data_IF_049447931464
#
_entry.id   IF_049447931464
#
_cell.length_a   1.000
_cell.length_b   1.000
_cell.length_c   1.000
_cell.angle_alpha   90.00
_cell.angle_beta   90.00
_cell.angle_gamma   90.00
#
_symmetry.space_group_name_H-M   'P 1'
#
loop_
_entity.id
_entity.type
_entity.pdbx_description
1 polymer ?
#
# COMPACT_ATOMS: atom_id res chain seq x y z
N UNK A 1 15.00 5.76 -23.30
CA UNK A 1 13.85 7.61 -23.79
C UNK A 1 14.59 7.96 -25.09
N UNK A 2 14.25 8.32 -26.04
CA UNK A 2 14.88 9.29 -27.49
C UNK A 2 13.51 10.60 -27.38
N UNK A 3 13.74 11.49 -27.52
CA UNK A 3 13.53 12.57 -28.05
C UNK A 3 13.55 12.71 -29.48
N UNK A 4 12.54 12.67 -30.53
CA UNK A 4 11.99 12.44 -31.61
C UNK A 4 11.25 13.73 -32.31
N UNK A 5 11.00 14.60 -31.20
CA UNK A 5 10.42 16.17 -31.85
C UNK A 5 10.33 16.96 -31.18
N UNK A 6 10.34 17.86 -30.88
CA UNK A 6 10.03 19.24 -30.10
C UNK A 6 8.87 20.25 -30.78
N UNK A 7 7.90 20.56 -30.17
CA UNK A 7 7.53 21.84 -31.15
C UNK A 7 6.45 22.39 -30.08
N UNK A 8 6.31 23.88 -30.17
CA UNK A 8 5.20 24.51 -29.82
C UNK A 8 5.34 25.65 -30.04
N UNK A 9 4.33 26.68 -29.47
CA UNK A 9 3.62 28.32 -30.02
C UNK A 9 3.13 28.86 -28.71
N UNK A 10 3.71 30.41 -28.73
CA UNK A 10 3.69 31.49 -27.46
C UNK A 10 3.82 30.65 -26.49
N UNK A 11 5.35 30.28 -26.09
CA UNK A 11 5.73 30.03 -24.96
C UNK A 11 6.63 31.23 -24.69
N UNK A 12 6.63 31.43 -23.88
CA UNK A 12 7.89 32.84 -22.87
C UNK A 12 8.47 33.77 -23.76
N UNK A 13 9.17 33.69 -24.70
CA UNK A 13 10.05 34.46 -25.84
C UNK A 13 9.85 33.94 -27.16
N UNK A 14 9.26 33.03 -27.46
CA UNK A 14 8.86 32.15 -28.60
C UNK A 14 7.49 32.48 -28.67
N UNK A 15 7.02 33.23 -30.24
CA UNK A 15 5.71 33.64 -30.62
C UNK A 15 5.02 32.64 -31.32
N UNK A 16 6.14 32.29 -32.59
CA UNK A 16 5.69 31.57 -33.58
C UNK A 16 5.42 30.25 -33.45
N UNK A 17 4.66 29.65 -34.11
CA UNK A 17 5.09 28.22 -34.13
C UNK A 17 6.28 27.62 -34.17
N UNK A 18 7.17 26.59 -33.61
CA UNK A 18 8.06 26.00 -34.00
C UNK A 18 8.30 24.87 -34.00
N UNK A 19 9.29 24.16 -34.87
CA UNK A 19 9.40 22.83 -34.59
C UNK A 19 10.84 22.51 -34.80
N UNK A 20 11.44 21.32 -34.27
CA UNK A 20 13.02 20.93 -33.90
C UNK A 20 12.60 19.22 -33.67
N UNK A 21 12.81 19.00 -35.24
CA UNK A 21 12.92 17.50 -35.46
C UNK A 21 14.32 16.70 -35.21
N UNK A 22 14.38 15.74 -34.52
CA UNK A 22 15.49 15.00 -34.49
C UNK A 22 15.74 13.96 -35.18
N UNK A 23 14.11 13.44 -36.04
CA UNK A 23 13.78 12.29 -37.04
C UNK A 23 14.58 12.46 -38.49
N UNK A 24 14.12 13.84 -39.04
CA UNK A 24 14.04 14.22 -40.20
C UNK A 24 15.45 15.41 -40.17
N UNK A 25 15.71 15.73 -41.51
CA UNK A 25 16.92 16.90 -41.43
C UNK A 25 17.93 16.70 -41.27
N UNK A 26 18.95 17.98 -40.78
CA UNK A 26 20.39 17.77 -40.42
C UNK A 26 20.83 16.88 -39.40
N UNK A 27 19.43 17.15 -38.28
CA UNK A 27 19.85 16.93 -37.02
C UNK A 27 19.77 15.25 -36.77
N UNK A 28 19.35 14.62 -37.41
CA UNK A 28 18.86 13.18 -37.53
C UNK A 28 20.17 12.04 -37.50
N UNK A 29 20.94 12.73 -38.31
CA UNK A 29 22.24 11.64 -37.93
C UNK A 29 23.47 12.94 -37.30
N UNK A 30 23.15 13.97 -36.77
CA UNK A 30 24.18 14.49 -36.04
C UNK A 30 24.11 14.04 -34.54
N UNK A 31 25.17 13.32 -34.26
CA UNK A 31 25.58 12.58 -32.74
C UNK A 31 25.64 13.76 -31.97
N UNK A 32 26.06 15.18 -32.46
CA UNK A 32 26.46 16.57 -31.87
C UNK A 32 25.79 17.72 -31.95
N UNK A 33 24.99 18.66 -31.58
CA UNK A 33 24.25 19.85 -32.03
C UNK A 33 24.39 20.53 -31.09
N UNK A 34 23.87 22.18 -31.45
CA UNK A 34 24.53 23.29 -30.40
C UNK A 34 23.23 24.14 -30.93
N UNK A 35 22.49 25.07 -29.92
CA UNK A 35 21.63 25.49 -29.57
C UNK A 35 22.26 26.85 -29.60
N UNK A 36 22.72 27.71 -30.96
CA UNK A 36 23.26 29.33 -30.38
C UNK A 36 22.35 30.27 -30.76
N UNK A 37 22.60 31.26 -30.06
CA UNK A 37 21.62 32.30 -30.46
C UNK A 37 22.09 33.57 -28.95
N UNK A 38 21.40 34.94 -29.21
CA UNK A 38 21.47 36.18 -28.24
C UNK A 38 21.24 35.77 -27.01
N UNK A 39 21.13 36.60 -25.85
CA UNK A 39 20.25 36.42 -24.87
C UNK A 39 19.02 36.68 -24.96
N UNK A 40 18.06 35.76 -24.49
CA UNK A 40 16.31 36.20 -25.02
C UNK A 40 16.23 35.28 -26.01
N UNK A 41 16.31 34.97 -26.74
CA UNK A 41 16.05 34.11 -28.28
C UNK A 41 15.00 33.03 -28.21
N UNK A 42 15.40 33.19 -26.78
CA UNK A 42 14.70 31.49 -26.31
C UNK A 42 15.18 30.28 -26.34
N UNK A 43 16.22 30.16 -26.20
CA UNK A 43 17.37 28.81 -26.21
C UNK A 43 16.80 27.84 -25.00
N UNK A 44 16.86 28.64 -23.69
CA UNK A 44 16.08 27.52 -22.55
C UNK A 44 14.62 27.33 -23.09
N UNK A 45 13.68 28.19 -23.28
CA UNK A 45 12.43 27.94 -23.57
C UNK A 45 11.95 26.83 -24.60
N UNK A 46 13.09 26.32 -25.03
CA UNK A 46 12.88 24.79 -25.56
C UNK A 46 12.80 23.82 -24.76
N UNK A 47 13.78 23.92 -23.97
CA UNK A 47 14.23 23.28 -22.88
C UNK A 47 12.89 22.93 -21.70
N UNK A 48 11.98 23.98 -21.60
CA UNK A 48 10.81 24.52 -20.65
C UNK A 48 9.84 24.52 -21.65
N UNK A 49 9.43 23.92 -22.71
CA UNK A 49 8.50 23.26 -23.40
C UNK A 49 8.69 21.74 -23.56
N UNK A 50 9.73 20.88 -23.58
CA UNK A 50 9.89 20.23 -23.83
C UNK A 50 10.26 19.18 -22.61
N UNK A 51 10.11 20.17 -20.62
CA UNK A 51 9.46 19.41 -19.63
C UNK A 51 8.26 20.23 -19.20
N UNK A 52 7.71 21.02 -20.23
CA UNK A 52 6.10 21.36 -20.20
C UNK A 52 5.63 19.94 -20.54
N UNK A 53 5.53 19.49 -21.82
CA UNK A 53 5.41 18.52 -22.73
C UNK A 53 5.05 17.14 -21.71
N UNK A 54 6.02 16.99 -21.18
CA UNK A 54 6.24 15.87 -20.27
C UNK A 54 5.83 15.51 -18.82
N UNK A 55 6.25 16.76 -18.12
CA UNK A 55 6.10 16.32 -16.78
C UNK A 55 4.80 17.89 -16.16
N UNK A 56 4.74 18.47 -17.00
CA UNK A 56 4.29 19.86 -16.87
C UNK A 56 4.84 20.55 -15.59
N UNK A 57 6.32 20.46 -15.69
CA UNK A 57 6.83 21.21 -14.54
C UNK A 57 8.32 21.89 -15.34
N UNK A 58 8.95 22.91 -14.72
CA UNK A 58 9.95 23.44 -15.33
C UNK A 58 11.53 23.74 -14.50
N UNK A 59 12.50 23.14 -14.54
CA UNK A 59 13.80 23.65 -13.72
C UNK A 59 13.52 25.21 -13.21
N UNK A 60 13.39 26.04 -13.88
CA UNK A 60 13.50 27.38 -14.07
C UNK A 60 12.26 27.89 -13.30
N UNK A 61 10.88 27.77 -12.71
CA UNK A 61 9.86 27.54 -12.00
C UNK A 61 10.05 26.51 -11.07
N UNK A 62 11.08 25.75 -10.54
CA UNK A 62 10.78 25.02 -9.59
C UNK A 62 11.91 25.71 -8.32
N UNK A 63 12.70 26.63 -9.05
CA UNK A 63 13.32 27.56 -8.32
C UNK A 63 12.58 28.50 -7.63
N UNK A 64 11.48 29.11 -8.42
CA UNK A 64 10.72 30.10 -8.06
C UNK A 64 10.15 30.32 -6.75
N UNK A 65 10.15 29.48 -5.72
CA UNK A 65 9.62 29.19 -4.58
C UNK A 65 9.52 29.77 -3.54
N UNK A 66 10.00 31.07 -3.43
CA UNK A 66 9.74 32.08 -2.86
C UNK A 66 7.85 32.78 -2.44
N UNK A 67 7.44 32.10 -0.97
CA UNK A 67 6.40 32.04 -0.32
C UNK A 67 5.90 33.03 -0.36
N UNK A 68 4.60 33.69 -0.38
CA UNK A 68 3.93 34.85 -0.32
C UNK A 68 4.16 36.06 -1.71
N UNK A 69 4.83 34.98 -2.74
CA UNK A 69 5.54 36.23 -4.34
C UNK A 69 4.39 35.78 -4.71
N UNK A 70 3.55 36.94 -5.84
CA UNK A 70 2.64 36.09 -6.77
C UNK A 70 3.08 37.10 -8.13
N UNK A 71 2.82 36.67 -9.56
CA UNK A 71 3.42 37.44 -10.26
C UNK A 71 1.54 38.07 -10.93
N UNK A 72 1.84 39.18 -10.56
CA UNK A 72 0.67 40.06 -12.00
C UNK A 72 0.05 39.73 -13.39
N UNK A 73 -1.10 39.24 -13.35
CA UNK A 73 -1.36 38.66 -14.75
C UNK A 73 -2.28 39.54 -14.92
N UNK A 74 -3.39 39.94 -16.56
CA UNK A 74 -4.43 40.29 -16.35
C UNK A 74 -5.42 40.08 -15.69
N UNK A 75 -6.47 41.57 -15.75
CA UNK A 75 -7.54 41.90 -15.03
C UNK A 75 -7.32 41.80 -13.98
N UNK A 76 -6.11 42.34 -13.31
CA UNK A 76 -5.91 42.37 -11.72
C UNK A 76 -5.57 40.85 -10.84
N UNK A 77 -5.52 39.86 -11.45
CA UNK A 77 -5.40 38.67 -11.10
C UNK A 77 -3.43 38.48 -11.13
N UNK A 78 -3.80 37.53 -10.00
CA UNK A 78 -1.86 37.23 -9.87
C UNK A 78 -2.32 35.71 -9.60
N UNK A 79 -0.42 35.17 -10.35
CA UNK A 79 -0.47 33.59 -10.26
C UNK A 79 0.75 33.46 -9.61
N UNK A 80 0.96 31.99 -9.13
CA UNK A 80 1.91 31.91 -8.56
C UNK A 80 3.26 31.58 -9.50
N UNK A 81 4.54 32.09 -9.05
CA UNK A 81 5.77 32.13 -9.74
C UNK A 81 6.22 30.50 -10.09
N UNK A 82 5.66 29.77 -9.64
CA UNK A 82 6.02 28.54 -9.86
C UNK A 82 5.10 27.70 -10.64
N UNK A 83 3.68 28.33 -10.93
CA UNK A 83 2.84 27.75 -12.03
C UNK A 83 3.44 27.82 -13.46
N UNK A 84 2.99 26.30 -14.36
CA UNK A 84 3.93 26.08 -15.39
C UNK A 84 2.77 27.24 -16.45
N UNK A 85 1.52 27.63 -15.58
CA UNK A 85 0.41 28.34 -16.95
C UNK A 85 1.31 30.02 -17.43
N UNK A 86 2.28 30.32 -16.32
CA UNK A 86 3.15 31.85 -16.42
C UNK A 86 4.34 31.81 -17.86
N UNK A 87 4.49 30.02 -18.47
CA UNK A 87 5.46 30.26 -19.42
C UNK A 87 4.26 31.05 -20.40
N UNK A 88 3.03 31.12 -20.64
CA UNK A 88 2.26 31.27 -21.66
C UNK A 88 2.82 33.12 -22.11
N UNK A 89 2.92 32.90 -23.54
CA UNK A 89 3.72 34.23 -23.46
C UNK A 89 2.51 34.96 -23.56
N UNK A 90 3.26 36.50 -22.80
CA UNK A 90 2.53 37.24 -22.73
C UNK A 90 1.85 38.33 -24.24
N UNK A 91 0.17 38.62 -23.99
CA UNK A 91 -0.11 39.49 -25.17
C UNK A 91 -0.60 37.81 -26.06
N UNK A 92 -0.34 36.53 -25.48
CA UNK A 92 -1.02 35.90 -26.05
C UNK A 92 -2.17 34.78 -25.84
N UNK A 93 -3.41 34.54 -26.38
CA UNK A 93 -4.67 34.61 -26.14
C UNK A 93 -4.74 32.62 -25.61
N UNK A 94 -3.67 31.81 -26.22
CA UNK A 94 -3.00 30.55 -26.09
C UNK A 94 -1.83 29.83 -26.51
N UNK A 95 -1.27 29.05 -25.72
CA UNK A 95 0.06 28.13 -26.08
C UNK A 95 -0.13 26.67 -25.69
N UNK A 96 0.96 26.37 -26.65
CA UNK A 96 1.21 24.84 -26.02
C UNK A 96 2.55 24.31 -26.56
N UNK A 97 3.34 22.95 -25.86
CA UNK A 97 4.15 22.62 -25.98
C UNK A 97 3.94 20.96 -25.93
N UNK A 98 4.46 20.47 -27.35
CA UNK A 98 4.35 18.99 -27.70
C UNK A 98 5.63 18.32 -27.92
N UNK A 99 6.04 17.04 -27.18
CA UNK A 99 7.00 16.41 -27.64
C UNK A 99 6.60 14.95 -28.43
N UNK A 100 7.34 14.14 -29.54
CA UNK A 100 7.05 13.75 -29.69
C UNK A 100 8.46 12.44 -29.00
N UNK A 101 8.54 11.26 -28.72
CA UNK A 101 9.35 10.47 -27.87
C UNK A 101 9.26 8.83 -28.03
N UNK A 102 10.06 8.61 -28.44
CA UNK A 102 10.43 6.71 -27.88
C UNK A 102 10.40 6.59 -26.21
N UNK A 103 9.43 6.08 -25.87
CA UNK A 103 9.67 5.28 -24.58
C UNK A 103 10.72 4.75 -24.17
N UNK A 104 10.66 3.72 -22.75
CA UNK A 104 11.18 3.06 -22.45
C UNK A 104 11.04 1.44 -23.14
N UNK A 105 9.44 1.46 -23.31
CA UNK A 105 9.28 -0.02 -23.58
C UNK A 105 9.24 -0.07 -25.45
N UNK A 106 10.46 0.97 -26.10
CA UNK A 106 10.59 1.44 -27.75
C UNK A 106 9.53 1.86 -28.28
N UNK A 107 8.09 1.77 -28.09
CA UNK A 107 6.86 2.87 -28.77
C UNK A 107 7.29 3.74 -28.84
N UNK A 108 6.86 4.89 -29.84
CA UNK A 108 6.49 6.45 -29.88
C UNK A 108 5.19 6.79 -29.13
N UNK A 109 5.39 7.92 -28.55
CA UNK A 109 4.15 8.86 -28.28
C UNK A 109 4.37 10.26 -28.58
N UNK A 110 3.37 10.69 -28.07
CA UNK A 110 3.26 11.74 -28.52
C UNK A 110 3.03 12.46 -27.19
N UNK A 111 3.13 13.42 -26.44
CA UNK A 111 2.97 14.46 -25.15
C UNK A 111 2.78 15.92 -25.48
N UNK A 112 1.16 16.21 -25.34
CA UNK A 112 1.31 17.89 -25.38
C UNK A 112 0.78 18.64 -24.49
N UNK A 113 1.42 19.30 -23.80
CA UNK A 113 0.70 20.37 -22.73
C UNK A 113 0.18 21.36 -23.45
N UNK A 114 -1.11 22.22 -23.19
CA UNK A 114 -1.37 23.36 -23.83
C UNK A 114 -2.30 24.56 -22.84
N UNK A 115 -2.32 25.55 -22.67
CA UNK A 115 -2.85 26.74 -21.86
C UNK A 115 -3.54 27.43 -22.70
N UNK A 116 -5.07 27.83 -22.26
CA UNK A 116 -5.30 29.12 -23.30
C UNK A 116 -6.21 29.87 -21.68
N UNK A 117 -6.48 31.60 -22.26
CA UNK A 117 -6.95 32.44 -21.85
C UNK A 117 -8.50 32.06 -21.93
N UNK A 118 -9.72 32.87 -21.55
CA UNK A 118 -10.74 32.74 -22.11
C UNK A 118 -11.14 33.48 -23.20
N UNK A 119 -11.91 32.62 -23.83
CA UNK A 119 -12.18 33.02 -25.29
C UNK A 119 -11.22 32.78 -26.38
N UNK A 120 -9.79 32.63 -25.78
CA UNK A 120 -8.54 32.56 -26.65
C UNK A 120 -7.97 34.01 -26.61
N UNK A 121 -8.59 34.93 -25.81
CA UNK A 121 -8.23 36.40 -25.76
C UNK A 121 -7.29 36.75 -24.97
N UNK A 122 -6.51 37.75 -25.48
CA UNK A 122 -4.92 37.98 -24.77
C UNK A 122 -5.28 38.59 -23.23
N UNK A 123 -6.56 39.58 -23.34
CA UNK A 123 -6.71 39.91 -21.93
C UNK A 123 -7.82 39.07 -21.17
N UNK A 124 -8.28 37.61 -21.37
CA UNK A 124 -8.81 36.77 -21.24
C UNK A 124 -8.15 36.28 -19.90
N UNK A 125 -8.79 35.57 -18.95
CA UNK A 125 -8.51 35.15 -17.62
C UNK A 125 -8.11 33.91 -18.01
N UNK A 126 -7.12 33.44 -17.70
CA UNK A 126 -6.08 31.90 -17.62
C UNK A 126 -6.78 30.74 -17.27
N UNK A 127 -6.70 29.72 -18.00
CA UNK A 127 -7.70 28.71 -17.87
C UNK A 127 -6.61 27.72 -17.45
N UNK A 128 -7.28 26.64 -16.64
CA UNK A 128 -6.46 25.23 -16.99
C UNK A 128 -5.63 24.70 -17.63
N UNK A 129 -4.65 24.34 -17.54
CA UNK A 129 -4.37 23.94 -18.42
C UNK A 129 -4.30 22.16 -18.47
N UNK A 130 -4.23 21.90 -20.32
CA UNK A 130 -4.71 20.29 -20.68
C UNK A 130 -3.27 19.55 -21.06
N UNK A 131 -3.58 18.31 -20.35
CA UNK A 131 -2.22 17.59 -21.07
C UNK A 131 -3.31 16.35 -21.82
N UNK A 132 -2.57 15.55 -22.59
CA UNK A 132 -2.92 14.57 -23.30
C UNK A 132 -1.65 13.83 -23.85
N UNK A 133 -1.44 12.30 -24.09
CA UNK A 133 -1.01 11.28 -24.38
C UNK A 133 -1.39 10.89 -25.64
N UNK A 134 -0.30 10.46 -26.87
CA UNK A 134 -1.15 9.54 -27.60
C UNK A 134 0.17 8.68 -27.79
N UNK A 135 -0.70 7.67 -29.01
CA UNK A 135 0.50 6.50 -29.21
C UNK A 135 0.90 7.02 -30.86
N UNK A 136 2.18 6.81 -31.17
CA UNK A 136 2.01 7.17 -32.46
C UNK A 136 2.88 5.90 -33.66
N UNK A 137 2.58 5.57 -34.88
CA UNK A 137 2.02 7.14 -35.57
C UNK A 137 0.30 7.57 -35.73
N UNK A 138 -0.15 6.05 -35.29
CA UNK A 138 -1.66 6.17 -35.84
C UNK A 138 -2.68 7.57 -34.53
N UNK A 139 -1.74 7.77 -33.58
CA UNK A 139 -2.37 9.32 -33.08
C UNK A 139 -4.09 8.51 -31.83
N UNK A 140 -3.59 7.36 -31.47
CA UNK A 140 -4.84 6.46 -30.67
C UNK A 140 -4.59 7.58 -29.17
N UNK A 141 -5.23 8.09 -28.45
CA UNK A 141 -5.13 8.65 -27.47
C UNK A 141 -4.85 8.01 -26.05
N UNK A 142 -4.01 7.62 -25.24
CA UNK A 142 -3.69 7.04 -24.32
C UNK A 142 -4.12 7.49 -23.28
N UNK A 143 -4.32 9.34 -23.20
CA UNK A 143 -4.54 9.77 -22.22
C UNK A 143 -6.05 9.28 -20.76
N UNK A 144 -5.63 9.16 -19.53
CA UNK A 144 -6.37 8.79 -18.62
C UNK A 144 -8.10 10.06 -18.32
N UNK A 145 -8.72 9.44 -17.44
CA UNK A 145 -9.57 10.41 -16.89
C UNK A 145 -9.44 11.54 -16.39
N UNK A 146 -8.11 11.68 -15.73
CA UNK A 146 -7.56 12.81 -14.94
C UNK A 146 -5.97 13.19 -15.31
N UNK A 147 -5.84 14.84 -15.40
CA UNK A 147 -4.69 15.28 -15.83
C UNK A 147 -3.58 14.56 -15.00
N UNK A 148 -3.40 14.25 -13.65
CA UNK A 148 -2.75 13.19 -12.64
C UNK A 148 -2.57 12.12 -13.25
N UNK A 149 -3.53 11.10 -14.02
CA UNK A 149 -2.77 10.13 -13.64
C UNK A 149 -2.51 9.89 -15.54
N UNK A 150 -2.90 10.93 -16.76
CA UNK A 150 -1.81 11.33 -17.65
C UNK A 150 -0.74 11.45 -17.74
N UNK A 151 -0.17 12.39 -16.37
CA UNK A 151 0.79 12.50 -16.08
C UNK A 151 1.75 11.32 -16.15
N UNK A 152 1.40 10.81 -14.99
CA UNK A 152 2.17 9.19 -14.18
C UNK A 152 2.25 8.22 -15.58
N UNK A 153 0.94 8.44 -16.16
CA UNK A 153 1.30 7.44 -17.68
C UNK A 153 2.41 7.71 -18.42
N UNK A 154 2.76 9.45 -18.97
CA UNK A 154 3.62 9.81 -19.18
C UNK A 154 5.15 9.84 -18.76
N UNK A 155 5.38 9.61 -17.49
CA UNK A 155 6.18 8.97 -16.75
C UNK A 155 6.54 7.74 -16.78
N UNK A 156 5.26 6.72 -16.59
CA UNK A 156 6.15 5.53 -17.08
C UNK A 156 6.55 4.86 -18.16
N UNK A 157 5.92 5.75 -18.64
CA UNK A 157 6.37 5.67 -20.87
C UNK A 157 7.90 6.04 -20.89
N UNK A 158 7.92 6.91 -19.62
CA UNK A 158 9.31 7.52 -20.32
C UNK A 158 10.22 6.88 -18.99
N UNK A 159 9.94 6.12 -17.94
CA UNK A 159 10.81 5.49 -17.34
C UNK A 159 11.66 6.54 -16.32
N UNK A 160 11.51 7.65 -16.18
CA UNK A 160 12.11 8.47 -15.35
C UNK A 160 11.26 9.83 -14.94
N UNK A 161 11.49 9.89 -13.32
CA UNK A 161 10.47 11.28 -13.21
C UNK A 161 11.34 12.39 -13.22
N UNK A 162 10.36 13.42 -13.11
CA UNK A 162 11.23 14.63 -13.46
C UNK A 162 12.58 15.03 -12.57
N UNK A 163 12.62 15.38 -11.15
CA UNK A 163 13.55 14.86 -10.84
C UNK A 163 15.09 14.18 -11.52
N UNK A 164 14.69 13.14 -12.20
CA UNK A 164 15.63 12.47 -12.58
C UNK A 164 16.02 12.91 -13.69
N UNK A 165 15.34 13.02 -14.82
CA UNK A 165 14.90 13.70 -15.61
C UNK A 165 16.04 14.68 -16.14
N UNK A 166 15.90 16.04 -15.27
CA UNK A 166 16.48 17.36 -15.24
C UNK A 166 17.69 16.51 -14.27
N UNK A 167 18.13 15.80 -14.15
CA UNK A 167 19.63 15.63 -13.52
C UNK A 167 20.10 14.30 -14.62
N UNK A 168 19.91 13.51 -15.20
CA UNK A 168 20.12 12.67 -15.77
C UNK A 168 20.05 13.43 -17.29
N UNK A 169 19.05 13.59 -18.05
CA UNK A 169 19.14 13.83 -19.69
C UNK A 169 18.91 15.19 -19.76
N UNK A 170 18.73 16.10 -18.66
CA UNK A 170 18.27 17.90 -18.86
C UNK A 170 19.17 18.31 -18.05
N UNK A 171 20.54 18.75 -18.06
CA UNK A 171 21.71 19.23 -17.20
C UNK A 171 20.79 20.95 -17.66
N UNK A 172 19.77 21.19 -16.26
CA UNK A 172 19.90 22.67 -16.67
C UNK A 172 20.82 23.68 -15.69
N UNK A 173 21.05 24.79 -16.53
CA UNK A 173 21.84 25.85 -16.14
C UNK A 173 22.46 25.81 -14.60
N UNK A 174 23.20 25.27 -14.42
CA UNK A 174 24.13 25.50 -12.75
C UNK A 174 23.63 23.97 -11.91
N UNK A 175 22.96 22.72 -12.91
CA UNK A 175 22.27 21.53 -12.09
C UNK A 175 23.53 21.01 -12.26
N UNK A 176 24.37 21.11 -13.44
CA UNK A 176 25.73 19.89 -13.02
C UNK A 176 26.78 20.33 -11.78
N UNK A 177 26.93 21.07 -11.32
CA UNK A 177 27.30 20.95 -9.61
C UNK A 177 26.52 20.42 -8.79
N UNK A 178 25.14 20.56 -9.05
CA UNK A 178 24.68 19.58 -7.85
C UNK A 178 24.90 18.27 -8.21
N UNK A 179 24.56 17.68 -9.42
CA UNK A 179 25.01 16.40 -9.67
C UNK A 179 26.21 15.92 -9.30
N UNK A 180 27.47 16.48 -9.45
CA UNK A 180 28.34 16.72 -9.14
C UNK A 180 28.72 16.63 -6.81
N UNK A 181 28.07 17.41 -6.73
CA UNK A 181 27.70 17.56 -5.19
C UNK A 181 26.80 16.35 -4.18
N UNK A 182 26.10 15.53 -5.15
CA UNK A 182 25.22 14.70 -4.64
C UNK A 182 25.69 13.72 -3.66
N UNK A 183 25.29 13.04 -2.80
CA UNK A 183 25.70 12.33 -1.87
C UNK A 183 25.65 10.73 -2.93
N UNK A 184 26.55 9.78 -2.38
CA UNK A 184 26.95 8.90 -3.25
C UNK A 184 25.41 7.78 -3.05
N UNK A 185 24.63 7.78 -2.59
CA UNK A 185 23.32 7.63 -2.37
C UNK A 185 22.64 8.06 -3.97
N UNK A 186 22.44 9.27 -3.72
CA UNK A 186 21.24 9.69 -5.10
C UNK A 186 22.52 9.69 -6.17
N UNK A 187 23.82 9.32 -5.99
CA UNK A 187 24.42 9.13 -7.24
C UNK A 187 24.00 7.81 -8.38
N UNK A 188 24.24 6.68 -7.03
CA UNK A 188 23.89 5.35 -6.76
C UNK A 188 22.03 5.50 -7.62
N UNK A 189 21.21 5.81 -7.00
CA UNK A 189 19.65 5.90 -7.17
C UNK A 189 19.92 6.13 -8.64
N UNK A 190 20.14 7.29 -9.17
CA UNK A 190 20.09 7.63 -11.00
C UNK A 190 21.04 6.92 -11.80
N UNK A 191 22.48 6.09 -11.50
CA UNK A 191 22.94 5.05 -12.41
C UNK A 191 22.27 4.12 -12.60
N UNK A 192 21.64 3.29 -10.98
CA UNK A 192 20.59 2.55 -11.44
C UNK A 192 19.38 2.33 -12.20
N UNK A 193 18.44 3.95 -11.83
CA UNK A 193 17.57 4.13 -12.79
C UNK A 193 18.09 4.22 -14.54
N UNK A 194 18.77 4.50 -14.90
CA UNK A 194 19.66 5.23 -16.31
C UNK A 194 20.28 3.85 -16.97
N UNK A 195 20.50 2.99 -16.28
CA UNK A 195 21.13 1.51 -16.35
C UNK A 195 20.11 0.63 -16.03
N UNK A 196 19.29 0.39 -15.87
CA UNK A 196 17.97 -0.43 -16.01
C UNK A 196 18.21 -1.29 -14.78
N UNK A 197 18.87 -1.29 -13.79
CA UNK A 197 19.40 -2.02 -12.86
C UNK A 197 18.63 -2.37 -11.36
N UNK A 198 17.11 -1.34 -11.54
CA UNK A 198 16.31 -1.46 -10.51
C UNK A 198 16.00 -2.63 -10.07
N UNK A 199 15.59 -3.71 -11.48
CA UNK A 199 15.19 -5.09 -10.92
C UNK A 199 16.41 -6.03 -9.65
N UNK A 200 17.66 -5.49 -9.45
CA UNK A 200 18.23 -6.11 -8.76
C UNK A 200 18.62 -5.35 -7.32
N UNK A 201 18.13 -3.96 -7.00
CA UNK A 201 17.49 -3.37 -6.08
C UNK A 201 16.71 -3.71 -5.41
N UNK A 202 15.01 -4.25 -6.06
CA UNK A 202 14.39 -4.59 -5.67
C UNK A 202 14.47 -6.24 -5.49
N UNK A 203 14.95 -6.76 -5.62
CA UNK A 203 14.99 -8.60 -5.52
C UNK A 203 16.21 -8.45 -4.26
N UNK A 204 16.88 -7.51 -4.20
CA UNK A 204 17.70 -7.41 -2.71
C UNK A 204 16.86 -6.86 -1.83
N UNK A 205 15.68 -6.40 -1.63
CA UNK A 205 15.00 -5.58 -0.66
C UNK A 205 14.17 -6.92 -0.36
N UNK A 206 13.51 -7.63 -1.47
CA UNK A 206 13.02 -8.93 -1.12
C UNK A 206 13.68 -9.75 -0.26
N UNK A 207 14.51 -10.27 -0.93
CA UNK A 207 15.77 -11.03 -0.10
C UNK A 207 16.07 -10.66 1.06
N UNK A 208 16.00 -9.42 1.63
CA UNK A 208 16.54 -8.98 3.06
C UNK A 208 15.14 -8.77 3.56
N UNK A 209 14.19 -8.62 2.81
CA UNK A 209 12.79 -8.60 3.46
C UNK A 209 12.32 -10.07 4.59
N UNK A 210 12.65 -11.00 3.02
CA UNK A 210 12.48 -12.67 3.29
C UNK A 210 13.17 -12.76 4.57
N UNK A 211 14.62 -12.50 4.59
CA UNK A 211 15.71 -12.97 5.72
C UNK A 211 15.02 -12.39 6.82
N UNK A 212 14.46 -11.58 7.11
CA UNK A 212 14.29 -10.74 8.35
C UNK A 212 12.91 -11.76 8.57
N UNK A 213 12.15 -11.85 7.42
CA UNK A 213 10.58 -12.47 8.41
C UNK A 213 10.88 -14.00 8.76
N UNK A 214 12.25 -14.92 8.37
CA UNK A 214 12.39 -16.26 9.02
C UNK A 214 13.14 -16.14 9.80
N UNK A 215 13.87 -15.29 10.02
CA UNK A 215 14.77 -15.11 11.43
C UNK A 215 13.85 -14.34 12.58
N UNK A 216 13.02 -13.70 12.64
CA UNK A 216 11.80 -13.42 13.65
C UNK A 216 11.39 -14.47 13.88
N UNK A 217 10.55 -15.65 12.77
CA UNK A 217 10.16 -16.43 13.12
C UNK A 217 10.81 -17.65 14.00
N UNK A 218 12.31 -17.89 13.04
CA UNK A 218 13.04 -18.57 13.88
C UNK A 218 13.18 -18.66 15.54
N UNK A 219 13.39 -17.24 15.51
CA UNK A 219 13.53 -16.17 16.88
C UNK A 219 12.16 -16.95 18.35
N UNK A 220 11.28 -16.45 17.32
CA UNK A 220 9.77 -16.91 18.30
C UNK A 220 10.14 -18.48 18.57
N UNK A 221 10.24 -19.86 17.95
CA UNK A 221 10.54 -21.04 18.15
C UNK A 221 11.57 -21.11 18.92
N UNK A 222 12.79 -20.46 18.99
CA UNK A 222 13.40 -21.09 20.02
C UNK A 222 13.19 -20.46 20.94
N UNK A 223 12.92 -18.74 21.15
CA UNK A 223 12.09 -18.76 22.43
C UNK A 223 10.98 -19.34 22.86
N UNK A 224 9.99 -20.02 22.21
CA UNK A 224 8.88 -21.07 22.69
C UNK A 224 10.08 -22.32 22.91
N UNK A 225 10.65 -23.19 22.08
CA UNK A 225 11.78 -24.11 22.60
C UNK A 225 12.55 -23.68 24.29
N UNK A 226 13.00 -22.51 24.54
CA UNK A 226 13.91 -22.31 25.73
C UNK A 226 12.74 -22.34 27.11
N UNK A 227 11.45 -22.10 26.59
CA UNK A 227 10.73 -21.98 27.18
C UNK A 227 10.45 -23.17 27.62
N UNK A 228 10.51 -24.03 27.00
CA UNK A 228 9.84 -25.65 27.32
C UNK A 228 10.32 -26.04 27.85
N UNK A 229 10.92 -26.51 29.52
CA UNK A 229 11.68 -27.34 30.30
C UNK A 229 11.51 -28.64 30.04
N UNK A 230 11.65 -29.56 29.21
CA UNK A 230 12.11 -31.00 28.95
C UNK A 230 12.01 -31.71 30.75
N UNK A 231 11.17 -32.51 30.76
CA UNK A 231 11.90 -33.00 32.35
C UNK A 231 12.75 -34.57 31.56
N UNK A 232 13.72 -34.57 32.67
CA UNK A 232 14.33 -35.36 32.74
C UNK A 232 13.68 -37.28 32.56
N UNK A 233 14.17 -37.59 31.69
CA UNK A 233 14.06 -39.16 31.64
C UNK A 233 13.19 -39.65 33.67
N UNK A 234 13.96 -38.97 34.19
CA UNK A 234 14.24 -39.96 35.81
C UNK A 234 13.17 -39.06 36.15
N UNK A 235 12.59 -38.32 35.86
CA UNK A 235 11.61 -37.00 36.05
C UNK A 235 10.68 -37.50 36.02
N UNK A 236 10.61 -37.94 34.29
CA UNK A 236 9.44 -38.20 33.79
C UNK A 236 8.90 -39.77 34.53
N UNK A 237 9.92 -40.53 34.46
CA UNK A 237 9.37 -41.61 35.11
C UNK A 237 9.13 -41.67 36.35
N UNK A 238 9.18 -40.66 37.09
CA UNK A 238 9.29 -40.40 38.79
C UNK A 238 7.43 -40.24 38.24
N UNK A 239 7.18 -39.06 37.60
CA UNK A 239 6.49 -37.89 37.25
C UNK A 239 4.76 -39.77 37.02
N UNK A 240 5.27 -40.63 35.93
CA UNK A 240 4.38 -41.79 36.02
C UNK A 240 4.07 -42.57 36.47
N UNK A 241 5.05 -42.68 37.45
CA UNK A 241 5.17 -44.00 38.50
C UNK A 241 4.34 -43.25 39.84
N UNK A 242 3.89 -41.98 39.66
CA UNK A 242 3.10 -41.31 41.08
C UNK A 242 1.66 -40.93 40.18
N UNK A 243 1.82 -41.01 39.38
CA UNK A 243 0.46 -41.24 38.12
C UNK A 243 -0.66 -42.63 38.62
N UNK A 244 0.35 -43.74 38.64
CA UNK A 244 0.17 -44.62 38.46
C UNK A 244 -0.21 -45.27 39.29
N UNK A 245 0.47 -44.71 40.70
CA UNK A 245 -0.14 -44.53 42.21
C UNK A 245 -1.42 -44.16 42.83
N UNK A 246 -1.28 -42.82 42.20
CA UNK A 246 -2.72 -42.28 42.38
C UNK A 246 -4.05 -42.93 41.64
N UNK A 247 -3.68 -43.56 40.67
CA UNK A 247 -4.62 -44.25 39.85
C UNK A 247 -5.12 -45.30 40.48
N UNK A 248 -4.24 -46.43 41.11
CA UNK A 248 -4.29 -47.05 41.77
C UNK A 248 -5.61 -46.81 43.38
N UNK A 249 -5.18 -45.76 44.27
CA UNK A 249 -5.67 -45.50 44.78
C UNK A 249 -6.82 -44.83 44.71
N UNK A 250 -7.61 -44.30 43.55
CA UNK A 250 -8.38 -44.02 43.17
C UNK A 250 -9.41 -45.07 42.87
N UNK A 251 -9.16 -46.19 42.21
CA UNK A 251 -9.70 -47.47 42.20
C UNK A 251 -9.92 -48.14 42.90
N UNK A 252 -9.24 -48.13 44.42
CA UNK A 252 -9.57 -48.39 45.29
C UNK A 252 -10.56 -47.47 46.07
N UNK A 253 -10.28 -46.59 46.47
CA UNK A 253 -11.35 -45.22 46.93
C UNK A 253 -12.91 -45.78 46.15
N UNK A 254 -13.26 -45.37 45.09
CA UNK A 254 -14.29 -46.30 44.14
C UNK A 254 -14.89 -47.19 44.79
N UNK A 255 -13.85 -48.28 44.93
CA UNK A 255 -14.31 -49.76 45.02
C UNK A 255 -15.65 -49.78 46.45
N UNK A 256 -14.35 -48.87 47.37
CA UNK A 256 -15.07 -48.69 48.78
C UNK A 256 -16.43 -48.24 49.18
N UNK A 257 -16.34 -47.18 47.82
CA UNK A 257 -17.52 -46.07 48.27
C UNK A 257 -18.46 -46.57 47.11
N UNK A 258 -18.48 -47.46 46.33
CA UNK A 258 -19.41 -48.51 45.90
C UNK A 258 -20.13 -50.02 47.03
N UNK A 259 -18.94 -50.47 47.18
CA UNK A 259 -19.53 -51.25 48.98
C UNK A 259 -20.29 -50.07 49.56
N UNK A 260 -19.10 -49.48 50.28
CA UNK A 260 -20.15 -48.11 50.78
C UNK A 260 -21.71 -48.21 50.76
N UNK A 261 -21.98 -47.55 49.47
CA UNK A 261 -23.71 -47.12 48.42
C UNK A 261 -24.49 -48.52 49.11
N UNK A 262 -23.96 -49.66 48.48
CA UNK A 262 -24.17 -51.11 48.44
C UNK A 262 -25.36 -50.83 49.84
N UNK A 263 -23.75 -51.40 50.84
CA UNK A 263 -24.74 -50.90 52.62
C UNK A 263 -25.38 -49.60 52.95
N UNK A 264 -25.50 -48.85 52.78
CA UNK A 264 -26.30 -47.49 52.79
C UNK A 264 -27.84 -47.85 52.31
N UNK A 265 -27.43 -48.79 51.19
CA UNK A 265 -29.04 -48.80 50.12
C UNK A 265 -30.03 -50.35 50.95
N UNK A 266 -29.12 -51.27 51.82
CA UNK A 266 -29.31 -52.44 52.19
C UNK A 266 -30.14 -51.93 53.56
N UNK A 267 -29.18 -50.87 53.92
CA UNK A 267 -29.80 -50.50 55.61
C UNK A 267 -31.06 -49.88 55.37
N UNK A 268 -31.13 -48.56 54.66
CA UNK A 268 -31.86 -48.65 53.87
C UNK A 268 -33.60 -48.98 53.79
N UNK A 269 -33.34 -49.77 53.02
CA UNK A 269 -34.42 -51.07 52.58
C UNK A 269 -34.65 -51.87 53.54
N UNK A 270 -33.93 -52.15 54.96
CA UNK A 270 -34.26 -53.12 56.31
C UNK A 270 -34.66 -52.26 57.07
N UNK A 271 -34.62 -50.99 57.33
CA UNK A 271 -35.36 -50.24 58.10
C UNK A 271 -36.75 -49.77 57.35
N UNK A 272 -37.07 -49.46 56.16
CA UNK A 272 -38.38 -49.40 55.70
C UNK A 272 -39.27 -50.74 55.75
N UNK A 273 -38.97 -52.04 55.81
CA UNK A 273 -39.29 -52.96 56.14
C UNK A 273 -39.37 -53.62 57.76
N UNK A 274 -38.60 -53.23 58.40
CA UNK A 274 -38.87 -53.18 59.93
C UNK A 274 -40.24 -52.26 60.56
N UNK A 275 -40.37 -50.75 59.61
CA UNK A 275 -41.02 -49.98 59.68
C UNK A 275 -42.22 -50.92 59.44
N UNK A 276 -42.46 -51.38 57.83
CA UNK A 276 -43.96 -52.11 57.47
C UNK A 276 -44.43 -53.41 58.85
N UNK A 277 -43.22 -53.87 58.48
CA UNK A 277 -43.68 -55.02 59.75
C UNK A 277 -44.30 -54.22 60.82
N UNK A 278 -43.85 -53.71 61.44
CA UNK A 278 -44.22 -52.42 62.95
C UNK A 278 -45.60 -52.15 62.57
N UNK A 279 -46.06 -52.03 61.31
CA UNK A 279 -47.04 -50.82 61.46
C UNK A 279 -48.24 -51.95 60.53
N UNK A 280 -47.72 -53.78 60.11
CA UNK A 280 -48.74 -54.52 59.95
C UNK A 280 -49.09 -55.58 61.10
N UNK A 281 -48.20 -55.24 62.25
CA UNK A 281 -48.14 -55.78 63.13
C UNK A 281 -49.36 -54.87 64.23
N UNK A 282 -49.05 -53.90 64.06
CA UNK A 282 -50.11 -52.47 64.57
C UNK A 282 -51.64 -52.67 64.41
N UNK A 283 -51.60 -52.96 63.20
CA UNK A 283 -52.50 -53.07 62.15
C UNK A 283 -53.61 -54.20 62.83
N UNK A 284 -52.49 -55.30 62.71
CA UNK A 284 -53.10 -56.61 63.09
C UNK A 284 -53.70 -57.01 64.47
N UNK A 285 -53.64 -56.50 65.47
CA UNK A 285 -53.23 -56.13 66.65
C UNK A 285 -54.23 -55.32 67.14
N UNK A 286 -54.80 -54.22 66.45
CA UNK A 286 -56.09 -53.51 66.84
C UNK A 286 -57.31 -54.40 66.00
N UNK A 287 -56.87 -54.55 64.98
CA UNK A 287 -57.83 -55.52 64.25
C UNK A 287 -58.54 -57.05 65.28
N UNK A 288 -57.15 -57.40 66.08
CA UNK A 288 -58.04 -58.37 66.96
C UNK A 288 -58.46 -58.05 67.95
N UNK A 289 -58.15 -56.76 68.80
CA UNK A 289 -59.04 -55.62 69.85
C UNK A 289 -60.62 -55.37 69.13
N UNK A 290 -60.75 -55.14 67.72
CA UNK A 290 -61.63 -54.43 67.11
C UNK A 290 -62.62 -56.16 67.22
N UNK A 291 -62.26 -57.57 67.05
CA UNK A 291 -62.74 -58.62 66.46
C UNK A 291 -63.34 -58.50 67.87
N UNK A 292 -62.43 -59.15 69.17
CA UNK A 292 -62.51 -59.12 70.47
C UNK A 292 -63.73 -58.33 70.85
N UNK A 293 -63.71 -57.22 70.87
CA UNK A 293 -64.67 -56.73 71.26
C UNK A 293 -66.46 -56.67 70.56
N UNK A 294 -66.26 -57.25 69.39
CA UNK A 294 -67.74 -57.29 68.72
C UNK A 294 -68.30 -58.84 69.12
N UNK A 295 -67.26 -59.55 69.24
CA UNK A 295 -67.77 -60.59 70.08
C UNK A 295 -69.12 -61.12 71.06
N UNK A 296 -68.73 -59.89 71.96
CA UNK A 296 -70.08 -59.96 72.77
C UNK A 296 -71.45 -60.14 71.90
N UNK A 297 -71.49 -58.82 70.75
CA UNK A 297 -72.34 -58.19 70.21
C UNK A 297 -73.41 -59.53 69.33
N UNK A 298 -72.32 -60.02 68.79
CA UNK A 298 -73.02 -61.85 67.82
C UNK A 298 -73.74 -62.37 68.51
N UNK A 299 -73.17 -62.74 70.21
CA UNK A 299 -73.65 -63.83 71.09
C UNK A 299 -75.23 -63.49 71.54
N UNK A 300 -75.68 -62.33 70.72
CA UNK A 300 -76.87 -61.63 71.08
C UNK A 300 -77.99 -61.68 69.95
N UNK A 301 -77.99 -62.11 69.03
CA UNK A 301 -78.12 -62.51 67.60
C UNK A 301 -78.60 -63.70 67.81
#
# INVERSE_FOLDING_TARGET
>A
MRILAIRGKNLASLSSAFEVSFEHGPLASAGLFAITGPTGAGKSTLLDALCLALYERTPRLSRATARGVTVPDVAAETVAPSDPRTLLRRGAGEGFAEVDFAGSDGRSYRARWSVRRSRARPDGRLQASDISLHSLPDLVPLHDHTKTDTLRRIETCIGLNFDQFTRAVLLAQNDFATFLKASDDERAELLQTLTGTDTFSTLSQRAFQRMKTEREALDRLQARLDALCPLSPEARAAHHAQQDAQTTVLHDLASEENCLQAHLRWHTRHQQLHAQVQAAEHAWHTRVQAEEAARPRHRHL
#
